data_IF_751143124215
#
_entry.id   IF_751143124215
#
_cell.length_a   1.000
_cell.length_b   1.000
_cell.length_c   1.000
_cell.angle_alpha   90.00
_cell.angle_beta   90.00
_cell.angle_gamma   90.00
#
_symmetry.space_group_name_H-M   'P 1'
#
loop_
_entity.id
_entity.type
_entity.pdbx_description
1 polymer ?
#
# COMPACT_ATOMS: atom_id res chain seq x y z
N UNK A 1 8.13 27.95 -20.43
CA UNK A 1 7.65 26.68 -19.41
C UNK A 1 6.48 26.23 -20.00
N UNK A 2 6.95 24.91 -20.60
CA UNK A 2 5.55 24.20 -21.16
C UNK A 2 5.08 23.71 -19.49
N UNK A 3 3.89 24.24 -19.42
CA UNK A 3 3.06 23.38 -18.67
C UNK A 3 2.38 22.60 -19.22
N UNK A 4 3.32 20.79 -18.78
CA UNK A 4 2.72 19.68 -19.18
C UNK A 4 1.19 19.28 -18.62
N UNK A 5 0.44 19.63 -19.37
CA UNK A 5 -1.22 19.20 -19.04
C UNK A 5 -1.31 17.81 -18.54
N UNK A 6 -0.69 17.72 -17.26
CA UNK A 6 -0.58 16.22 -16.49
C UNK A 6 -2.16 16.06 -16.54
N UNK A 7 -2.78 15.07 -17.31
CA UNK A 7 -3.82 14.47 -17.02
C UNK A 7 -4.23 14.37 -15.53
N UNK A 8 -5.43 14.90 -14.49
CA UNK A 8 -5.28 14.69 -12.80
C UNK A 8 -5.84 13.64 -13.13
N UNK A 9 -6.45 12.57 -13.93
CA UNK A 9 -6.50 11.37 -13.87
C UNK A 9 -5.18 10.65 -13.42
N UNK A 10 -3.81 10.76 -13.89
CA UNK A 10 -3.19 10.26 -13.58
C UNK A 10 -2.44 10.16 -12.83
N UNK A 11 -3.09 11.13 -11.39
CA UNK A 11 -2.49 10.98 -10.31
C UNK A 11 -3.56 10.42 -9.39
N UNK A 12 -4.94 9.81 -9.70
CA UNK A 12 -5.91 9.33 -8.58
C UNK A 12 -5.30 7.93 -8.79
N UNK A 13 -5.44 7.58 -7.38
CA UNK A 13 -5.58 6.23 -7.27
C UNK A 13 -6.47 5.24 -8.07
N UNK A 14 -6.40 3.77 -8.00
CA UNK A 14 -7.58 3.19 -8.59
C UNK A 14 -8.53 2.54 -7.26
N UNK A 15 -9.55 2.16 -7.19
CA UNK A 15 -10.28 2.80 -6.69
C UNK A 15 -10.84 0.93 -6.04
N UNK A 16 -10.14 -0.13 -6.44
CA UNK A 16 -9.35 -1.67 -6.15
C UNK A 16 -9.62 -1.87 -4.88
N UNK A 17 -8.90 -1.14 -4.27
CA UNK A 17 -9.00 -1.53 -2.60
C UNK A 17 -8.90 -0.38 -1.62
N UNK A 18 -9.91 -0.19 -0.88
CA UNK A 18 -10.52 0.91 0.02
C UNK A 18 -10.93 0.53 0.99
N UNK A 19 -9.71 1.32 1.82
CA UNK A 19 -9.41 1.21 3.54
C UNK A 19 -10.30 1.12 4.24
N UNK A 20 -10.58 0.60 5.45
CA UNK A 20 -11.61 0.99 6.43
C UNK A 20 -10.81 1.66 7.39
N UNK A 21 -9.57 0.86 8.06
CA UNK A 21 -9.34 1.17 9.16
C UNK A 21 -7.43 0.77 9.09
N UNK A 22 -6.92 1.95 10.13
CA UNK A 22 -5.28 1.83 10.38
C UNK A 22 -5.16 1.66 11.51
N UNK A 23 -4.38 0.68 11.83
CA UNK A 23 -3.66 -0.03 13.12
C UNK A 23 -2.10 0.85 12.75
N UNK A 24 -1.37 1.83 13.15
CA UNK A 24 -0.45 2.60 12.47
C UNK A 24 0.48 2.43 14.28
N UNK A 25 1.71 1.79 13.89
CA UNK A 25 2.94 1.66 15.11
C UNK A 25 4.11 2.85 14.84
N UNK A 26 4.47 3.38 15.34
CA UNK A 26 5.75 4.35 15.22
C UNK A 26 6.47 4.60 16.11
N UNK A 27 7.98 3.82 15.84
CA UNK A 27 8.83 3.98 16.89
C UNK A 27 9.63 5.33 16.61
N UNK A 28 9.87 6.54 16.95
CA UNK A 28 11.21 7.35 16.54
C UNK A 28 12.34 7.23 17.25
N UNK A 29 13.43 6.77 16.70
CA UNK A 29 14.84 7.23 17.36
C UNK A 29 15.26 9.07 17.23
N UNK A 30 14.98 9.70 18.24
CA UNK A 30 15.57 10.97 18.37
C UNK A 30 17.03 11.34 18.16
N UNK A 31 17.74 10.45 18.23
CA UNK A 31 19.25 10.39 18.46
C UNK A 31 20.27 10.42 17.17
N UNK A 32 19.44 9.24 16.20
CA UNK A 32 19.91 8.92 14.97
C UNK A 32 18.92 10.14 14.16
N UNK A 33 18.00 10.81 14.27
CA UNK A 33 16.94 11.49 13.55
C UNK A 33 16.17 10.45 12.40
N UNK A 34 15.80 9.40 13.09
CA UNK A 34 15.08 8.16 12.32
C UNK A 34 13.81 7.68 12.75
N UNK A 35 13.21 6.78 12.30
CA UNK A 35 11.99 5.98 12.64
C UNK A 35 12.14 4.60 11.80
N UNK A 36 10.82 4.29 12.70
CA UNK A 36 10.77 2.42 12.44
C UNK A 36 9.33 2.65 12.96
N UNK A 37 8.46 1.48 12.13
CA UNK A 37 7.11 1.35 11.91
C UNK A 37 6.60 -0.18 11.20
N UNK A 38 5.11 -0.10 11.78
CA UNK A 38 4.34 -0.98 10.86
C UNK A 38 3.35 -0.53 10.89
N UNK A 39 2.30 -0.76 9.34
CA UNK A 39 0.89 -0.47 9.70
C UNK A 39 0.35 -1.69 9.51
N UNK A 40 -0.65 -2.24 9.88
CA UNK A 40 -1.98 -2.90 9.30
C UNK A 40 -3.21 -1.67 9.01
N UNK A 41 -3.59 -2.48 8.22
CA UNK A 41 -4.82 -1.70 6.73
C UNK A 41 -5.74 -2.45 6.69
N UNK A 42 -6.57 -2.70 7.46
CA UNK A 42 -8.22 -3.35 7.23
C UNK A 42 -8.48 -2.30 5.91
N UNK A 43 -9.19 -3.50 4.96
CA UNK A 43 -9.33 -2.85 3.41
C UNK A 43 -10.38 -3.73 2.59
N UNK A 44 -11.31 -3.11 1.91
CA UNK A 44 -12.18 -3.90 1.05
C UNK A 44 -11.48 -3.93 -0.45
N UNK A 45 -11.32 -5.19 -1.23
CA UNK A 45 -10.79 -5.24 -2.65
C UNK A 45 -12.44 -5.52 -3.05
N UNK A 46 -12.90 -4.48 -4.06
CA UNK A 46 -14.04 -4.59 -4.75
C UNK A 46 -14.07 -5.46 -5.89
N UNK A 47 -13.27 -5.43 -6.64
CA UNK A 47 -13.20 -6.32 -7.80
C UNK A 47 -11.47 -7.26 -8.11
N UNK A 48 -11.21 -8.18 -8.61
CA UNK A 48 -10.34 -8.77 -8.23
C UNK A 48 -9.23 -8.18 -8.78
N UNK A 49 -8.11 -8.45 -8.51
CA UNK A 49 -6.68 -7.54 -8.52
C UNK A 49 -5.43 -7.87 -8.33
N UNK A 50 -4.41 -8.00 -9.14
CA UNK A 50 -3.02 -8.52 -8.89
C UNK A 50 -2.19 -7.64 -8.30
N UNK A 51 -2.41 -6.39 -7.86
CA UNK A 51 -1.60 -5.22 -6.70
C UNK A 51 -2.46 -4.32 -6.02
N UNK A 52 -2.01 -3.67 -5.34
CA UNK A 52 -2.69 -2.80 -4.56
C UNK A 52 -1.60 -1.60 -4.24
N UNK A 53 -2.23 -0.37 -4.81
CA UNK A 53 -1.26 0.81 -5.39
C UNK A 53 -1.89 1.76 -4.01
N UNK A 54 -0.78 2.28 -3.45
CA UNK A 54 -0.96 3.37 -2.48
C UNK A 54 -0.07 4.27 -2.69
N UNK A 55 -0.38 5.82 -1.56
CA UNK A 55 1.09 6.59 -1.53
C UNK A 55 2.34 6.46 -1.08
N UNK A 56 2.99 6.58 -1.03
CA UNK A 56 4.27 6.43 -0.21
C UNK A 56 5.41 7.56 -0.92
N UNK A 57 5.48 8.52 -0.10
CA UNK A 57 6.53 9.69 -0.37
C UNK A 57 8.01 9.30 1.00
N UNK A 58 9.20 9.38 -0.04
CA UNK A 58 10.12 9.17 1.21
C UNK A 58 10.17 8.27 2.41
N UNK A 59 9.70 7.25 2.00
CA UNK A 59 9.44 5.88 2.54
C UNK A 59 10.43 4.43 2.18
N UNK A 60 10.84 4.15 3.35
CA UNK A 60 11.38 2.48 2.66
C UNK A 60 10.39 1.59 3.64
N UNK A 61 9.89 1.05 2.61
CA UNK A 61 9.47 -0.51 3.08
C UNK A 61 9.91 -1.48 2.53
N UNK A 62 9.82 -2.40 3.53
CA UNK A 62 11.23 -3.84 4.04
C UNK A 62 10.23 -4.98 3.57
N UNK A 63 9.05 -4.72 3.86
CA UNK A 63 8.50 -5.96 4.10
C UNK A 63 6.82 -5.81 3.53
N UNK A 64 5.73 -6.27 3.30
CA UNK A 64 4.45 -6.44 2.80
C UNK A 64 3.88 -7.88 3.20
N UNK A 65 2.37 -7.93 3.09
CA UNK A 65 2.12 -9.32 3.19
C UNK A 65 0.38 -8.79 3.19
N UNK A 66 -0.36 -9.45 2.49
CA UNK A 66 -1.66 -9.93 2.27
C UNK A 66 -2.48 -10.65 3.15
N UNK A 67 -3.53 -10.91 3.83
CA UNK A 67 -4.39 -12.02 4.27
C UNK A 67 -5.59 -11.44 4.06
N UNK A 68 -7.02 -12.43 4.18
CA UNK A 68 -8.27 -12.13 4.49
C UNK A 68 -8.33 -11.45 5.47
N UNK A 69 -9.39 -10.94 6.12
CA UNK A 69 -9.95 -9.93 7.42
C UNK A 69 -10.15 -11.78 8.24
N UNK A 70 -10.58 -12.46 7.98
CA UNK A 70 -11.36 -13.39 8.59
C UNK A 70 -10.37 -14.88 8.53
N UNK A 71 -9.15 -14.83 7.53
CA UNK A 71 -8.12 -16.13 7.43
C UNK A 71 -7.10 -16.06 8.03
N UNK A 72 -6.20 -17.21 8.42
CA UNK A 72 -4.89 -16.80 9.13
C UNK A 72 -3.88 -16.90 8.13
N UNK A 73 -3.87 -17.13 6.61
CA UNK A 73 -2.82 -17.02 5.86
C UNK A 73 -2.36 -16.09 5.48
N UNK A 74 -1.28 -15.65 5.49
CA UNK A 74 -0.69 -14.27 4.95
C UNK A 74 0.14 -14.61 3.63
N UNK A 75 -0.02 -14.06 2.29
CA UNK A 75 0.17 -14.13 1.51
C UNK A 75 1.66 -12.95 1.46
N UNK A 76 2.81 -12.94 1.08
CA UNK A 76 4.06 -12.10 1.00
C UNK A 76 3.65 -11.16 -0.55
N UNK A 77 3.96 -9.49 -0.13
CA UNK A 77 3.70 -9.16 -1.66
C UNK A 77 5.05 -8.53 -1.69
N UNK A 78 4.85 -8.24 -3.18
CA UNK A 78 6.39 -7.86 -3.55
C UNK A 78 6.16 -6.65 -4.01
N UNK A 79 7.50 -5.65 -3.37
CA UNK A 79 6.98 -3.92 -3.56
C UNK A 79 7.57 -3.40 -4.32
N UNK A 80 7.50 -2.67 -4.76
CA UNK A 80 7.65 -1.38 -5.72
C UNK A 80 7.72 0.17 -5.66
N UNK A 81 8.58 0.81 -5.31
CA UNK A 81 8.80 2.17 -4.97
C UNK A 81 8.32 3.17 -6.03
N UNK A 82 7.59 4.20 -6.16
CA UNK A 82 8.00 5.22 -7.33
C UNK A 82 8.15 6.33 -6.61
N UNK A 83 9.35 6.77 -6.32
CA UNK A 83 9.27 8.17 -5.20
C UNK A 83 8.72 9.68 -6.44
N UNK A 84 8.99 9.42 -8.12
CA UNK A 84 8.29 10.44 -8.40
C UNK A 84 6.60 10.66 -8.86
N UNK A 85 6.12 9.34 -8.49
CA UNK A 85 4.88 9.55 -8.34
C UNK A 85 4.13 9.61 -6.89
N UNK A 86 5.11 9.32 -6.05
CA UNK A 86 4.66 9.28 -4.54
C UNK A 86 4.24 8.16 -4.55
N UNK A 87 4.20 6.93 -4.69
CA UNK A 87 3.67 5.44 -4.66
C UNK A 87 4.34 4.65 -4.10
N UNK A 88 3.73 3.65 -4.28
CA UNK A 88 3.96 1.99 -3.24
C UNK A 88 3.15 0.96 -4.13
N UNK A 89 3.82 -0.18 -5.13
CA UNK A 89 3.08 -0.73 -5.77
C UNK A 89 3.62 -2.29 -5.42
N UNK A 90 2.17 -2.66 -4.53
CA UNK A 90 2.38 -4.02 -3.84
C UNK A 90 1.87 -5.03 -4.86
N UNK A 91 2.56 -6.09 -5.45
CA UNK A 91 2.38 -7.15 -6.54
C UNK A 91 1.64 -8.35 -5.26
N UNK A 92 0.35 -8.91 -5.94
CA UNK A 92 -0.15 -10.13 -5.18
C UNK A 92 0.66 -11.07 -5.75
N UNK A 93 1.17 -11.96 -5.35
CA UNK A 93 1.79 -13.82 -5.69
C UNK A 93 0.81 -14.22 -6.88
N UNK A 94 -0.27 -14.05 -6.44
CA UNK A 94 -1.06 -14.68 -7.45
C UNK A 94 -2.42 -13.43 -7.86
N UNK A 95 -3.76 -14.06 -8.11
CA UNK A 95 -4.90 -13.20 -8.56
C UNK A 95 -5.92 -12.90 -6.89
N UNK A 96 -5.78 -11.68 -6.42
CA UNK A 96 -6.69 -11.81 -5.23
C UNK A 96 -8.45 -11.65 -5.59
N UNK A 97 -9.02 -12.29 -4.79
CA UNK A 97 -10.82 -12.12 -5.67
C UNK A 97 -11.10 -10.91 -4.62
N UNK A 98 -12.62 -10.86 -4.53
CA UNK A 98 -12.92 -9.43 -3.62
C UNK A 98 -13.40 -9.80 -2.63
N UNK A 99 -13.22 -9.19 -1.54
CA UNK A 99 -13.56 -9.37 -0.38
C UNK A 99 -12.92 -8.30 1.29
N UNK A 100 -12.94 -8.72 2.35
CA UNK A 100 -12.33 -7.56 3.26
C UNK A 100 -10.93 -8.64 3.36
N UNK A 101 -9.22 -7.71 3.32
CA UNK A 101 -8.35 -8.40 3.46
C UNK A 101 -7.72 -7.06 4.65
N UNK A 102 -6.73 -7.75 5.04
CA UNK A 102 -5.32 -7.02 6.10
C UNK A 102 -4.57 -6.57 5.33
N UNK A 103 -4.08 -5.37 5.01
CA UNK A 103 -2.39 -5.28 3.94
C UNK A 103 -1.64 -5.17 5.47
N UNK A 104 -0.29 -5.90 5.50
CA UNK A 104 0.65 -5.29 6.98
C UNK A 104 2.18 -5.58 5.88
#
# INVERSE_FOLDING_TARGET
MTIENGNEAAYRLPRTAVPQRYALHVAPDLGSASYSGRVAIELEITEAISEIICNAAELAVFDASLRPLHGETASALSVLLDDNGERVVFGCPARTEPGPYVLE
#
